data_IF_607749045392
#
_entry.id   IF_607749045392
#
_cell.length_a   1.000
_cell.length_b   1.000
_cell.length_c   1.000
_cell.angle_alpha   90.00
_cell.angle_beta   90.00
_cell.angle_gamma   90.00
#
_symmetry.space_group_name_H-M   'P 1'
#
loop_
_entity.id
_entity.type
_entity.pdbx_description
1 polymer ?
#
# COMPACT_ATOMS: atom_id res chain seq x y z
N UNK A 1 2.40 22.62 5.81
CA UNK A 1 3.45 21.16 5.07
C UNK A 1 4.21 22.44 3.98
N UNK A 2 5.80 22.73 4.04
CA UNK A 2 6.56 23.39 3.43
C UNK A 2 6.36 22.46 2.10
N UNK A 3 6.69 22.91 1.11
CA UNK A 3 7.01 22.75 -0.32
C UNK A 3 7.91 21.42 -0.93
N UNK A 4 9.20 21.74 0.34
CA UNK A 4 9.72 20.42 0.19
C UNK A 4 9.29 18.94 0.86
N UNK A 5 8.33 19.12 1.91
CA UNK A 5 8.27 17.78 2.42
C UNK A 5 6.80 17.82 1.47
N UNK A 6 6.23 18.22 0.67
CA UNK A 6 4.81 17.56 0.36
C UNK A 6 5.67 16.71 -1.20
N UNK A 7 6.76 17.81 -1.99
CA UNK A 7 7.77 17.10 -2.76
C UNK A 7 8.07 15.15 -2.44
N UNK A 8 8.63 15.36 -1.27
CA UNK A 8 8.95 14.21 -0.48
C UNK A 8 8.05 13.07 -0.17
N UNK A 9 6.62 13.48 -0.06
CA UNK A 9 5.47 12.77 -0.09
C UNK A 9 4.67 12.43 -1.25
N UNK A 10 4.74 13.00 -2.42
CA UNK A 10 4.53 12.79 -3.28
C UNK A 10 5.93 11.41 -4.37
N UNK A 11 6.61 11.85 -3.92
CA UNK A 11 7.58 10.99 -4.82
C UNK A 11 7.71 9.40 -3.56
N UNK A 12 7.45 9.75 -2.39
CA UNK A 12 6.93 8.31 -1.49
C UNK A 12 5.71 7.50 -1.97
N UNK A 13 4.62 8.75 -2.58
CA UNK A 13 3.30 7.87 -3.23
C UNK A 13 3.79 7.62 -4.50
N UNK A 14 4.64 8.27 -5.51
CA UNK A 14 4.54 7.47 -6.77
C UNK A 14 5.41 6.20 -6.76
N UNK A 15 6.12 6.07 -5.46
CA UNK A 15 7.47 4.67 -5.81
C UNK A 15 5.87 3.80 -5.21
N UNK A 16 5.89 3.74 -4.43
CA UNK A 16 4.67 2.78 -3.60
C UNK A 16 3.75 2.34 -4.80
N UNK A 17 2.63 3.34 -5.70
CA UNK A 17 1.85 2.77 -6.40
C UNK A 17 2.64 1.71 -7.35
N UNK A 18 4.13 2.49 -7.89
CA UNK A 18 4.43 1.42 -9.31
C UNK A 18 4.79 0.39 -8.82
N UNK A 19 5.76 0.35 -7.18
CA UNK A 19 5.57 -1.35 -6.46
C UNK A 19 4.76 -2.15 -6.30
N UNK A 20 3.29 -1.29 -6.04
CA UNK A 20 2.29 -2.09 -6.29
C UNK A 20 1.95 -2.86 -7.27
N UNK A 21 1.98 -1.79 -8.31
CA UNK A 21 1.40 -2.54 -9.83
C UNK A 21 2.53 -3.88 -10.44
N UNK A 22 3.63 -3.67 -9.84
CA UNK A 22 4.98 -4.56 -10.34
C UNK A 22 4.55 -5.75 -9.16
N UNK A 23 4.30 -5.91 -8.21
CA UNK A 23 4.04 -6.79 -6.84
C UNK A 23 2.69 -7.75 -7.68
N UNK A 24 1.76 -6.74 -8.05
CA UNK A 24 0.67 -7.61 -8.54
C UNK A 24 0.68 -7.79 -10.21
N UNK A 25 1.63 -7.93 -10.87
CA UNK A 25 2.20 -8.31 -12.15
C UNK A 25 2.73 -9.68 -12.23
N UNK A 26 3.87 -9.44 -11.14
CA UNK A 26 4.50 -10.47 -11.62
C UNK A 26 4.93 -10.99 -9.89
N UNK A 27 4.74 -10.57 -8.72
CA UNK A 27 4.69 -11.54 -7.86
C UNK A 27 5.87 -10.25 -6.78
N UNK A 28 6.13 -10.68 -5.69
CA UNK A 28 6.89 -9.56 -4.61
C UNK A 28 8.50 -10.35 -4.96
N UNK A 29 8.53 -11.69 -4.95
CA UNK A 29 10.04 -12.52 -5.39
C UNK A 29 10.48 -11.86 -6.57
N UNK A 30 9.58 -11.32 -7.80
CA UNK A 30 10.37 -11.59 -9.04
C UNK A 30 10.40 -10.34 -9.36
N UNK A 31 9.82 -9.26 -8.47
CA UNK A 31 10.09 -7.87 -8.55
C UNK A 31 11.68 -7.29 -7.71
N UNK A 32 12.27 -6.35 -8.32
CA UNK A 32 13.62 -5.94 -8.08
C UNK A 32 13.00 -4.83 -8.06
N UNK A 33 14.68 -3.85 -6.89
CA UNK A 33 14.72 -2.34 -6.81
C UNK A 33 14.66 -1.56 -7.83
N UNK A 34 15.28 -2.58 -8.66
CA UNK A 34 16.05 -1.94 -10.06
C UNK A 34 15.11 -1.62 -11.26
N UNK A 35 13.83 -2.33 -11.28
CA UNK A 35 12.94 -2.31 -12.15
C UNK A 35 11.49 -1.35 -11.18
N UNK A 36 11.50 -1.27 -9.90
CA UNK A 36 11.26 -0.28 -9.45
C UNK A 36 11.54 1.04 -9.64
N UNK A 37 13.34 1.65 -9.49
CA UNK A 37 13.40 2.84 -10.31
C UNK A 37 13.31 3.03 -11.60
N UNK A 38 13.22 2.24 -12.73
CA UNK A 38 13.05 2.20 -13.86
C UNK A 38 11.47 2.91 -13.91
N UNK A 39 10.64 2.42 -13.16
CA UNK A 39 9.20 2.11 -13.60
C UNK A 39 8.65 3.97 -12.51
N UNK A 40 9.35 4.63 -11.67
CA UNK A 40 9.50 5.87 -11.12
C UNK A 40 10.19 6.45 -11.65
N UNK A 41 11.61 6.18 -12.39
CA UNK A 41 12.85 7.47 -12.23
C UNK A 41 13.14 8.28 -10.91
N UNK A 42 12.56 7.30 -9.99
CA UNK A 42 13.55 7.68 -8.42
C UNK A 42 14.98 6.71 -8.30
N UNK A 43 16.21 7.19 -7.89
CA UNK A 43 17.17 6.57 -7.59
C UNK A 43 16.93 5.47 -6.32
N UNK A 44 17.89 4.87 -6.62
CA UNK A 44 17.80 3.49 -5.44
C UNK A 44 17.96 4.19 -3.95
N UNK A 45 18.63 5.20 -3.93
CA UNK A 45 18.87 5.55 -2.65
C UNK A 45 18.00 6.66 -1.89
N UNK A 46 17.28 7.27 -2.91
CA UNK A 46 15.85 7.76 -2.81
C UNK A 46 14.60 6.77 -2.20
N UNK A 47 14.19 5.40 -2.75
CA UNK A 47 13.53 4.63 -2.44
C UNK A 47 13.88 3.64 -1.07
N UNK A 48 15.27 3.74 -0.83
CA UNK A 48 15.80 3.26 0.49
C UNK A 48 15.68 4.36 1.29
N UNK A 49 15.57 5.23 1.27
CA UNK A 49 15.38 6.58 2.17
C UNK A 49 13.91 6.63 2.52
N UNK A 50 12.88 6.62 1.93
CA UNK A 50 11.47 6.28 2.31
C UNK A 50 11.16 4.93 3.24
N UNK A 51 11.97 3.43 2.66
CA UNK A 51 11.11 2.47 2.79
C UNK A 51 11.99 1.47 3.17
N UNK A 52 13.35 1.90 3.47
CA UNK A 52 14.21 1.48 4.22
C UNK A 52 14.94 0.07 3.60
N UNK A 53 13.95 -0.81 2.97
CA UNK A 53 14.27 -2.61 2.55
C UNK A 53 13.06 -2.53 1.43
N UNK A 54 12.66 -3.74 0.27
CA UNK A 54 11.64 -3.84 -0.32
C UNK A 54 10.90 -4.68 0.67
N UNK A 55 11.08 -5.01 1.04
CA UNK A 55 10.33 -5.59 2.69
C UNK A 55 9.69 -4.10 3.34
N UNK A 56 10.47 -3.50 3.82
CA UNK A 56 9.21 -2.55 4.19
C UNK A 56 8.58 -1.25 3.46
N UNK A 57 9.36 -1.47 2.15
CA UNK A 57 8.12 -0.78 1.01
C UNK A 57 6.66 -1.89 1.13
N UNK A 58 6.74 -3.03 1.12
CA UNK A 58 5.87 -4.04 0.90
C UNK A 58 4.86 -3.99 2.33
N UNK A 59 5.25 -3.69 3.68
CA UNK A 59 4.62 -3.76 4.75
C UNK A 59 3.78 -2.32 4.98
N UNK A 60 4.88 -1.22 4.13
CA UNK A 60 4.06 0.37 3.80
C UNK A 60 2.49 0.20 2.84
N UNK A 61 2.73 -0.67 1.94
CA UNK A 61 1.55 -1.31 0.96
C UNK A 61 0.56 -2.07 1.73
N UNK A 62 0.57 -2.84 2.63
CA UNK A 62 0.08 -3.85 3.48
C UNK A 62 -0.91 -2.42 4.02
N UNK A 63 -0.26 -1.72 5.25
CA UNK A 63 -0.80 -1.17 6.02
C UNK A 63 -1.75 -0.13 5.30
N UNK A 64 -1.71 0.65 4.28
CA UNK A 64 -1.88 1.19 3.31
C UNK A 64 -4.00 0.48 2.72
N UNK A 65 -3.17 -0.95 2.14
CA UNK A 65 -4.54 -1.55 1.48
C UNK A 65 -5.37 -2.37 3.34
N UNK A 66 -4.60 -2.18 4.22
CA UNK A 66 -5.36 -2.71 5.95
C UNK A 66 -6.76 -1.00 6.04
N UNK A 67 -5.55 -0.04 5.94
CA UNK A 67 -6.51 1.64 6.05
C UNK A 67 -7.87 1.56 5.31
N UNK A 68 -7.41 1.13 3.40
CA UNK A 68 -8.17 1.49 2.56
C UNK A 68 -9.47 0.78 2.53
N UNK A 69 -9.59 -0.41 3.33
CA UNK A 69 -10.03 -1.79 3.47
C UNK A 69 -10.80 -1.39 4.66
N UNK A 70 -10.23 -0.86 5.33
CA UNK A 70 -11.35 -0.13 6.65
C UNK A 70 -12.11 0.88 6.14
N UNK A 71 -11.53 1.63 5.53
CA UNK A 71 -11.79 3.01 5.43
C UNK A 71 -13.55 2.23 4.08
N UNK A 72 -13.42 1.49 2.93
CA UNK A 72 -14.44 1.08 2.30
C UNK A 72 -15.28 0.03 3.31
N UNK A 73 -15.20 -1.04 4.02
CA UNK A 73 -15.84 -1.73 5.00
C UNK A 73 -16.79 -0.88 6.34
N UNK A 74 -16.54 0.69 6.57
CA UNK A 74 -17.20 1.73 7.42
C UNK A 74 -18.15 1.75 6.56
N UNK A 75 -18.01 2.23 5.26
CA UNK A 75 -19.09 2.95 4.22
C UNK A 75 -19.55 1.94 3.80
N UNK A 76 -19.80 0.88 3.43
CA UNK A 76 -20.40 -0.50 3.15
C UNK A 76 -20.97 -0.96 4.49
N UNK A 77 -20.59 -1.11 5.85
CA UNK A 77 -21.18 -1.41 7.10
C UNK A 77 -22.45 -1.14 7.18
N UNK A 78 -22.65 0.33 6.90
CA UNK A 78 -23.75 1.78 7.11
C UNK A 78 -24.88 0.46 6.42
N UNK A 79 -24.50 -0.30 5.36
CA UNK A 79 -25.76 -0.51 4.61
C UNK A 79 -26.51 -2.13 5.32
N UNK A 80 -25.33 -2.79 6.22
CA UNK A 80 -26.37 -3.28 6.64
C UNK A 80 -27.10 -3.88 7.95
N UNK A 81 -28.27 -4.44 7.71
CA UNK A 81 -29.39 -4.27 9.22
C UNK A 81 -29.27 -5.04 10.20
N UNK A 82 -28.25 -5.70 10.40
CA UNK A 82 -27.99 -5.64 11.86
C UNK A 82 -26.45 -6.46 11.74
N UNK A 83 -25.87 -6.50 13.01
CA UNK A 83 -24.48 -6.68 13.50
C UNK A 83 -23.87 -7.69 13.38
N UNK A 84 -24.40 -9.32 13.11
CA UNK A 84 -24.69 -10.18 12.91
C UNK A 84 -23.89 -10.46 10.98
N UNK A 85 -24.79 -10.08 10.15
CA UNK A 85 -24.31 -9.37 8.85
C UNK A 85 -23.02 -8.95 8.42
N UNK A 86 -22.88 -7.60 9.69
CA UNK A 86 -21.47 -6.66 9.44
C UNK A 86 -20.37 -8.06 10.27
N UNK A 87 -20.38 -9.10 10.76
CA UNK A 87 -19.41 -9.43 11.24
C UNK A 87 -18.98 -10.85 10.24
N UNK A 88 -19.91 -11.17 9.11
CA UNK A 88 -19.49 -12.29 8.52
C UNK A 88 -19.15 -11.75 7.00
N UNK A 89 -19.26 -10.41 6.96
CA UNK A 89 -18.90 -10.10 5.56
C UNK A 89 -17.52 -9.26 5.96
N UNK A 90 -16.66 -9.14 6.94
CA UNK A 90 -15.74 -8.30 7.34
C UNK A 90 -14.67 -9.38 6.83
N UNK A 91 -13.64 -8.32 5.94
CA UNK A 91 -12.65 -9.82 5.22
C UNK A 91 -11.36 -10.27 5.96
N UNK A 92 -11.52 -9.68 7.49
CA UNK A 92 -10.48 -9.59 7.96
C UNK A 92 -10.57 -10.93 9.16
N UNK A 93 -11.53 -11.87 8.59
CA UNK A 93 -11.64 -12.92 9.55
C UNK A 93 -10.17 -13.63 9.58
N UNK A 94 -9.75 -13.46 10.26
CA UNK A 94 -8.04 -14.22 10.76
C UNK A 94 -8.09 -15.34 11.68
N UNK A 95 -9.36 -15.20 12.21
CA UNK A 95 -9.08 -16.67 12.84
C UNK A 95 -11.08 -16.85 13.65
N UNK A 96 -11.04 -17.85 12.48
CA UNK A 96 -12.13 -19.05 12.77
C UNK A 96 -11.71 -19.96 11.54
#
# INVERSE_FOLDING_TARGET
MNKKQQQSEDTRKRIADAAKQLFMQKGYKSTSIEEIVEATGSSKGNIYYHFKSKEGLFLFLIEEWDLEWDQRWDEQGRNYKNSVDKLYASPNNWYL
#
